data_IF_135731534003
#
_entry.id   IF_135731534003
#
_cell.length_a   1.000
_cell.length_b   1.000
_cell.length_c   1.000
_cell.angle_alpha   90.00
_cell.angle_beta   90.00
_cell.angle_gamma   90.00
#
_symmetry.space_group_name_H-M   'P 1'
#
loop_
_entity.id
_entity.type
_entity.pdbx_description
1 polymer ?
#
# COMPACT_ATOMS: atom_id res chain seq x y z
N UNK A 1 11.96 34.70 6.37
CA UNK A 1 10.68 35.48 6.46
C UNK A 1 10.00 35.68 5.32
N UNK A 2 8.95 34.30 4.94
CA UNK A 2 8.33 34.70 3.70
C UNK A 2 8.12 36.33 3.27
N UNK A 3 8.70 36.10 2.14
CA UNK A 3 8.35 37.47 1.43
C UNK A 3 7.27 37.62 0.30
N UNK A 4 6.34 36.61 0.81
CA UNK A 4 4.46 36.70 -0.25
C UNK A 4 3.39 36.46 0.74
N UNK A 5 2.78 37.67 1.08
CA UNK A 5 1.38 37.00 2.08
C UNK A 5 0.82 35.61 1.75
N UNK A 6 0.14 35.38 2.97
CA UNK A 6 -0.59 34.27 2.97
C UNK A 6 -1.34 34.24 1.84
N UNK A 7 -1.48 33.02 1.24
CA UNK A 7 -2.14 32.57 -0.06
C UNK A 7 -3.00 31.08 0.23
N UNK A 8 -4.15 31.18 -0.04
CA UNK A 8 -4.88 29.82 -0.68
C UNK A 8 -3.55 29.13 -1.39
N UNK A 9 -3.91 27.47 -1.14
CA UNK A 9 -3.34 26.22 -1.80
C UNK A 9 -4.99 25.87 -2.56
N UNK A 10 -4.45 24.94 -3.56
CA UNK A 10 -5.71 24.51 -4.15
C UNK A 10 -5.21 22.82 -4.99
N UNK A 11 -6.14 22.14 -4.76
CA UNK A 11 -5.67 21.17 -5.50
C UNK A 11 -6.98 20.84 -6.83
N UNK A 12 -6.66 19.66 -7.96
CA UNK A 12 -7.53 20.17 -9.27
C UNK A 12 -7.83 18.54 -9.06
N UNK A 13 -8.92 18.20 -10.07
CA UNK A 13 -9.74 16.57 -10.12
C UNK A 13 -10.33 17.23 -11.43
N UNK A 14 -10.09 16.28 -12.81
CA UNK A 14 -10.87 16.34 -13.83
C UNK A 14 -11.04 14.81 -14.17
N UNK A 15 -12.57 14.95 -14.85
CA UNK A 15 -13.64 13.26 -14.93
C UNK A 15 -14.07 13.59 -15.88
N UNK A 16 -14.17 12.15 -16.76
CA UNK A 16 -15.65 12.52 -17.72
C UNK A 16 -16.88 12.31 -17.20
N UNK A 17 -17.69 13.27 -17.94
CA UNK A 17 -19.29 13.04 -17.63
C UNK A 17 -19.16 13.69 -16.08
N UNK A 18 -20.38 13.20 -15.14
CA UNK A 18 -20.89 13.95 -14.02
C UNK A 18 -20.62 13.34 -12.71
N UNK A 19 -19.16 12.34 -12.41
CA UNK A 19 -18.55 11.77 -11.47
C UNK A 19 -18.03 12.70 -10.60
N UNK A 20 -19.16 13.92 -10.10
CA UNK A 20 -18.21 14.51 -8.87
C UNK A 20 -17.36 14.45 -8.05
N UNK A 21 -18.00 12.98 -6.98
CA UNK A 21 -17.37 12.42 -5.90
C UNK A 21 -15.54 12.18 -6.34
N UNK A 22 -16.00 11.51 -7.91
CA UNK A 22 -14.64 11.01 -8.00
C UNK A 22 -13.56 12.64 -8.86
N UNK A 23 -14.17 13.56 -9.17
CA UNK A 23 -13.29 14.68 -9.43
C UNK A 23 -13.07 15.32 -7.68
N UNK A 24 -13.53 15.47 -7.12
CA UNK A 24 -13.29 15.84 -5.41
C UNK A 24 -12.10 15.04 -4.82
N UNK A 25 -12.42 14.08 -4.70
CA UNK A 25 -11.61 12.89 -4.48
C UNK A 25 -10.31 13.10 -4.91
N UNK A 26 -9.80 13.21 -6.29
CA UNK A 26 -8.87 13.59 -7.38
C UNK A 26 -8.20 15.01 -6.88
N UNK A 27 -9.32 15.73 -6.64
CA UNK A 27 -8.61 17.06 -6.46
C UNK A 27 -8.28 17.48 -5.01
N UNK A 28 -8.39 16.41 -3.95
CA UNK A 28 -8.31 16.10 -2.26
C UNK A 28 -6.80 15.71 -2.42
N UNK A 29 -6.67 14.81 -3.20
CA UNK A 29 -5.59 13.73 -3.55
C UNK A 29 -4.22 14.53 -3.80
N UNK A 30 -4.65 15.33 -5.41
CA UNK A 30 -4.02 16.46 -6.09
C UNK A 30 -3.44 17.05 -4.86
N UNK A 31 -3.81 17.99 -3.98
CA UNK A 31 -3.77 18.98 -3.04
C UNK A 31 -2.98 18.14 -1.72
N UNK A 32 -2.61 16.81 -1.25
CA UNK A 32 -2.55 16.40 -0.51
C UNK A 32 -1.16 15.78 -0.60
N UNK A 33 -1.03 15.29 -2.09
CA UNK A 33 0.54 14.82 -2.36
C UNK A 33 1.56 16.16 -2.66
N UNK A 34 0.82 16.91 -2.58
CA UNK A 34 2.12 18.01 -3.07
C UNK A 34 2.39 18.93 -1.67
N UNK A 35 2.49 18.07 -0.56
CA UNK A 35 3.22 17.88 0.73
C UNK A 35 4.58 18.63 1.08
N UNK A 36 5.07 17.63 -0.02
CA UNK A 36 6.39 18.09 -0.28
C UNK A 36 6.84 19.46 -0.46
N UNK A 37 6.23 19.73 -1.61
CA UNK A 37 6.61 21.40 -2.47
C UNK A 37 5.86 22.44 -1.44
N UNK A 38 5.09 22.38 -0.64
CA UNK A 38 4.22 23.33 0.31
C UNK A 38 5.37 23.34 1.41
N UNK A 39 6.19 22.60 1.56
CA UNK A 39 6.98 22.28 3.04
C UNK A 39 6.24 21.37 4.33
N UNK A 40 5.20 20.82 4.03
CA UNK A 40 4.78 19.87 4.84
C UNK A 40 5.29 18.74 5.36
N UNK A 41 5.06 18.68 6.42
CA UNK A 41 5.20 17.20 6.89
C UNK A 41 4.37 15.85 6.50
N UNK A 42 4.97 14.84 5.99
CA UNK A 42 3.96 13.32 5.71
C UNK A 42 3.42 12.99 7.20
N UNK A 43 2.36 13.43 7.28
CA UNK A 43 1.91 12.43 8.70
C UNK A 43 0.97 10.91 8.50
N UNK A 44 0.04 11.65 7.40
CA UNK A 44 -0.88 10.83 7.04
C UNK A 44 -0.52 10.11 5.29
N UNK A 45 -1.20 8.75 5.24
CA UNK A 45 -0.68 7.73 3.69
C UNK A 45 -1.62 8.72 2.47
N UNK A 46 -2.64 9.69 2.58
CA UNK A 46 -2.79 10.78 1.82
C UNK A 46 -1.67 11.60 1.01
N UNK A 47 -0.65 11.73 2.09
CA UNK A 47 0.58 12.48 1.41
C UNK A 47 1.61 12.16 1.11
N UNK A 48 1.61 10.11 1.01
CA UNK A 48 2.30 9.31 0.44
C UNK A 48 2.36 9.24 -0.66
N UNK A 49 3.30 9.84 -1.72
CA UNK A 49 3.33 9.49 -3.31
C UNK A 49 3.11 7.96 -3.69
N UNK A 50 4.31 7.46 -2.82
CA UNK A 50 4.60 6.15 -3.26
C UNK A 50 3.23 5.20 -2.64
N UNK A 51 3.10 5.37 -2.03
CA UNK A 51 1.87 4.46 -1.01
C UNK A 51 0.54 4.74 -2.30
N UNK A 52 -0.18 5.93 -2.22
CA UNK A 52 -1.06 6.59 -3.02
C UNK A 52 -0.56 6.09 -4.51
N UNK A 53 0.01 6.10 -5.57
CA UNK A 53 0.18 6.36 -6.55
C UNK A 53 0.19 4.57 -7.10
N UNK A 54 0.82 3.61 -6.41
CA UNK A 54 1.40 2.78 -6.89
C UNK A 54 -0.07 1.51 -6.34
N UNK A 55 -1.14 2.44 -5.62
CA UNK A 55 -2.58 1.47 -4.99
C UNK A 55 -3.73 1.51 -5.68
N UNK A 56 -3.45 2.61 -6.59
CA UNK A 56 -4.63 3.80 -6.60
C UNK A 56 -5.39 2.90 -8.24
N UNK A 57 -4.35 2.32 -8.85
CA UNK A 57 -4.77 1.60 -10.08
C UNK A 57 -5.91 0.36 -9.79
N UNK A 58 -7.10 0.18 -10.20
CA UNK A 58 -7.65 -0.46 -9.85
C UNK A 58 -7.71 -2.00 -10.83
N UNK A 59 -7.25 -1.84 -11.48
CA UNK A 59 -6.64 -2.90 -13.05
C UNK A 59 -5.63 -3.73 -12.88
N UNK A 60 -4.27 -3.04 -11.71
CA UNK A 60 -3.10 -3.28 -12.13
C UNK A 60 -3.66 -3.79 -9.91
N UNK A 61 -4.44 -3.73 -9.06
CA UNK A 61 -4.21 -3.94 -7.88
C UNK A 61 -5.12 -4.85 -7.82
N UNK A 62 -6.97 -5.01 -8.65
CA UNK A 62 -7.81 -6.15 -8.93
C UNK A 62 -6.65 -7.35 -9.40
N UNK A 63 -5.88 -6.95 -10.35
CA UNK A 63 -4.97 -8.11 -11.14
C UNK A 63 -4.78 -8.87 -10.11
N UNK A 64 -3.55 -8.61 -9.20
CA UNK A 64 -3.09 -8.88 -7.98
C UNK A 64 -4.01 -9.48 -7.36
N UNK A 65 -4.98 -9.45 -6.83
CA UNK A 65 -5.84 -9.83 -5.49
C UNK A 65 -6.39 -10.94 -6.44
N UNK A 66 -6.52 -11.21 -7.52
CA UNK A 66 -7.32 -11.98 -8.28
C UNK A 66 -6.21 -12.95 -9.30
N UNK A 67 -4.95 -12.73 -8.96
CA UNK A 67 -3.71 -14.14 -9.18
C UNK A 67 -3.84 -14.89 -8.14
N UNK A 68 -4.11 -14.63 -6.89
CA UNK A 68 -4.25 -15.74 -5.30
C UNK A 68 -5.15 -17.04 -5.97
N UNK A 69 -5.98 -16.33 -6.70
CA UNK A 69 -7.06 -18.29 -7.17
C UNK A 69 -5.98 -18.85 -8.21
N UNK A 70 -5.26 -18.64 -8.77
CA UNK A 70 -4.58 -19.46 -9.51
C UNK A 70 -3.29 -20.52 -8.92
N UNK A 71 -3.31 -21.78 -9.27
CA UNK A 71 -2.58 -22.78 -8.48
C UNK A 71 -1.43 -21.93 -8.31
N UNK A 72 -1.02 -22.10 -6.62
CA UNK A 72 0.01 -21.84 -5.97
C UNK A 72 0.53 -23.07 -5.10
N UNK A 73 0.39 -24.34 -5.56
CA UNK A 73 0.45 -25.87 -4.96
C UNK A 73 1.86 -25.67 -4.74
N UNK A 74 3.14 -25.14 -5.71
CA UNK A 74 4.12 -25.61 -6.17
C UNK A 74 5.13 -24.83 -4.46
N UNK A 75 4.63 -23.80 -4.75
CA UNK A 75 5.24 -22.62 -3.34
C UNK A 75 4.44 -22.77 -1.64
N UNK A 76 3.30 -23.61 -2.24
CA UNK A 76 2.85 -23.86 -1.02
C UNK A 76 3.56 -25.20 -0.36
N UNK A 77 3.88 -26.33 -1.17
CA UNK A 77 4.89 -27.34 -0.85
C UNK A 77 5.82 -26.78 -0.25
N UNK A 78 6.47 -25.78 -1.29
CA UNK A 78 7.86 -25.58 -0.28
C UNK A 78 8.02 -25.40 1.10
N UNK A 79 6.38 -24.06 1.10
CA UNK A 79 6.45 -23.96 2.84
C UNK A 79 6.18 -24.95 3.92
N UNK A 80 5.16 -25.81 3.39
CA UNK A 80 5.07 -27.30 4.16
C UNK A 80 6.22 -27.97 4.63
N UNK A 81 7.10 -27.96 3.34
CA UNK A 81 8.23 -28.54 3.66
C UNK A 81 9.13 -28.07 4.82
N UNK A 82 9.41 -27.07 4.67
CA UNK A 82 10.27 -25.93 5.82
C UNK A 82 9.31 -26.14 6.69
N UNK A 83 7.93 -25.79 7.37
CA UNK A 83 7.51 -26.24 8.47
C UNK A 83 7.14 -27.30 9.07
N UNK A 84 7.12 -28.24 8.47
CA UNK A 84 7.70 -29.58 8.98
C UNK A 84 8.25 -29.93 9.43
N UNK A 85 9.91 -29.29 8.98
CA UNK A 85 11.44 -29.66 9.27
C UNK A 85 11.71 -28.62 10.44
N UNK A 86 11.14 -27.75 10.79
CA UNK A 86 10.75 -26.82 11.59
C UNK A 86 10.03 -27.69 13.07
N UNK A 87 9.22 -27.98 12.97
CA UNK A 87 8.01 -29.13 13.42
C UNK A 87 9.02 -29.98 14.12
N UNK A 88 9.99 -30.31 13.28
CA UNK A 88 10.77 -32.01 13.85
C UNK A 88 11.75 -31.52 14.55
N UNK A 89 12.52 -30.85 14.40
CA UNK A 89 13.55 -30.36 15.41
C UNK A 89 13.13 -29.76 16.95
N UNK A 90 11.96 -29.04 16.93
CA UNK A 90 11.47 -28.54 17.75
C UNK A 90 11.05 -29.92 18.61
N UNK A 91 10.74 -30.77 17.95
CA UNK A 91 10.25 -32.50 18.50
C UNK A 91 11.50 -32.47 19.21
N UNK A 92 12.73 -32.99 18.66
CA UNK A 92 13.57 -33.13 18.93
C UNK A 92 14.53 -32.76 19.79
N UNK A 93 14.35 -31.80 19.92
CA UNK A 93 15.01 -30.44 21.13
C UNK A 93 14.37 -31.03 22.08
N UNK A 94 12.95 -30.90 22.73
CA UNK A 94 11.92 -31.50 23.67
C UNK A 94 12.58 -32.61 23.71
N UNK A 95 12.35 -33.24 23.07
CA UNK A 95 12.84 -34.47 23.92
C UNK A 95 14.24 -35.00 24.83
N UNK A 96 15.22 -34.27 23.62
CA UNK A 96 16.97 -34.23 24.51
C UNK A 96 16.70 -33.14 25.53
N UNK A 97 15.46 -32.41 25.75
CA UNK A 97 15.51 -31.67 27.49
C UNK A 97 14.77 -32.31 28.48
N UNK A 98 13.79 -33.48 27.91
CA UNK A 98 13.27 -34.48 28.82
C UNK A 98 13.81 -35.60 29.09
N UNK A 99 14.90 -35.81 28.36
CA UNK A 99 16.03 -36.88 28.81
C UNK A 99 17.23 -36.13 29.92
#
# INVERSE_FOLDING_TARGET
TATEPPQFTRGYGLVFGRSERKAMSMALVDRSLRARELGEEIEAPAQDEEFVLYHSDNVEAQGFVQHLKLPHYVDFQSELVLVRALRREAAARRNEAAE
#
